data_IF_168158662449
#
_entry.id   IF_168158662449
#
_cell.length_a   1.000
_cell.length_b   1.000
_cell.length_c   1.000
_cell.angle_alpha   90.00
_cell.angle_beta   90.00
_cell.angle_gamma   90.00
#
_symmetry.space_group_name_H-M   'P 1'
#
loop_
_entity.id
_entity.type
_entity.pdbx_description
1 polymer ?
#
# COMPACT_ATOMS: atom_id res chain seq x y z
N UNK A 1 -2.75 11.28 14.45
CA UNK A 1 -3.47 12.37 14.09
C UNK A 1 -3.11 13.37 15.48
N UNK A 2 -3.15 14.62 15.73
CA UNK A 2 -2.78 15.11 16.66
C UNK A 2 -4.21 15.91 17.10
N UNK A 3 -4.86 15.13 18.56
CA UNK A 3 -6.22 15.47 19.20
C UNK A 3 -7.24 14.43 18.09
N UNK A 4 -8.24 15.14 18.16
CA UNK A 4 -9.50 14.10 18.06
C UNK A 4 -9.54 14.08 16.54
N UNK A 5 -9.52 12.69 15.78
CA UNK A 5 -9.79 12.53 14.19
C UNK A 5 -11.33 13.03 14.07
N UNK A 6 -10.88 13.53 12.76
CA UNK A 6 -12.12 13.74 12.04
C UNK A 6 -12.85 12.89 11.35
N UNK A 7 -14.33 12.74 11.02
CA UNK A 7 -14.95 11.18 10.22
C UNK A 7 -13.64 10.65 8.97
N UNK A 8 -13.65 12.16 8.36
CA UNK A 8 -12.88 12.29 6.92
C UNK A 8 -11.81 12.08 7.29
N UNK A 9 -11.06 11.80 8.14
CA UNK A 9 -9.28 11.34 8.49
C UNK A 9 -9.67 9.70 8.66
N UNK A 10 -10.63 9.38 9.71
CA UNK A 10 -10.78 8.01 9.53
C UNK A 10 -11.01 7.47 8.65
N UNK A 11 -12.13 7.79 7.64
CA UNK A 11 -12.33 7.22 6.37
C UNK A 11 -10.95 7.35 4.73
N UNK A 12 -10.05 7.74 5.22
CA UNK A 12 -8.75 7.69 4.64
C UNK A 12 -8.01 6.74 5.08
N UNK A 13 -7.84 6.59 5.96
CA UNK A 13 -6.92 5.22 6.61
C UNK A 13 -7.92 4.31 6.70
N UNK A 14 -8.88 4.37 6.94
CA UNK A 14 -9.67 2.93 6.83
C UNK A 14 -9.53 2.18 5.52
N UNK A 15 -9.97 3.15 4.30
CA UNK A 15 -9.30 2.94 2.79
C UNK A 15 -7.96 2.50 2.81
N UNK A 16 -7.37 3.71 3.09
CA UNK A 16 -5.94 3.13 3.00
C UNK A 16 -4.87 1.78 3.42
N UNK A 17 -5.73 1.28 4.64
CA UNK A 17 -5.45 0.38 5.58
C UNK A 17 -6.61 -0.73 4.60
N UNK A 18 -7.35 -0.81 3.95
CA UNK A 18 -7.86 -1.73 2.90
C UNK A 18 -7.58 -2.25 2.09
N UNK A 19 -6.89 -1.11 1.16
CA UNK A 19 -6.14 -1.75 0.25
C UNK A 19 -4.41 -2.44 0.54
N UNK A 20 -3.74 -1.70 1.18
CA UNK A 20 -2.90 -2.12 1.37
C UNK A 20 -3.37 -3.73 2.25
N UNK A 21 -3.80 -4.25 2.99
CA UNK A 21 -4.72 -5.56 3.67
C UNK A 21 -4.61 -6.44 2.34
N UNK A 22 -5.47 -5.71 1.81
CA UNK A 22 -6.13 -6.42 -0.01
C UNK A 22 -4.40 -6.89 -0.42
N UNK A 23 -4.02 -6.04 -0.83
CA UNK A 23 -2.51 -6.51 -1.52
C UNK A 23 -1.78 -6.99 -1.30
N UNK A 24 -1.85 -6.94 0.77
CA UNK A 24 -0.86 -8.10 1.26
C UNK A 24 -1.42 -9.58 1.28
N UNK A 25 -2.69 -9.40 1.71
CA UNK A 25 -3.25 -10.99 1.22
C UNK A 25 -2.89 -11.39 -0.28
N UNK A 26 -2.87 -10.61 -0.98
CA UNK A 26 -2.84 -11.46 -3.02
C UNK A 26 -0.74 -11.86 -2.56
N UNK A 27 -0.28 -11.62 -1.29
CA UNK A 27 1.33 -11.83 -1.50
C UNK A 27 1.33 -13.47 -1.24
N UNK A 28 1.88 -14.29 -2.32
CA UNK A 28 2.41 -15.80 -2.27
C UNK A 28 3.49 -15.98 -3.87
N UNK A 29 4.16 -16.80 -2.82
CA UNK A 29 5.00 -17.64 -4.21
C UNK A 29 3.67 -17.68 -5.08
N UNK A 30 4.20 -17.44 -6.67
CA UNK A 30 3.96 -17.36 -7.88
C UNK A 30 2.39 -16.50 -8.17
N UNK A 31 2.29 -15.56 -6.99
CA UNK A 31 1.78 -14.36 -7.42
C UNK A 31 2.16 -13.46 -7.99
N UNK A 32 1.77 -12.15 -8.86
CA UNK A 32 2.21 -11.20 -9.51
C UNK A 32 2.47 -10.26 -9.05
N UNK A 33 3.41 -9.18 -9.71
CA UNK A 33 2.93 -7.99 -8.85
C UNK A 33 1.91 -7.05 -9.83
N UNK A 34 1.33 -7.88 -10.74
CA UNK A 34 -0.27 -7.16 -11.47
C UNK A 34 -1.36 -7.80 -10.41
N UNK A 35 -1.45 -9.01 -9.87
CA UNK A 35 -2.27 -9.24 -8.52
C UNK A 35 -2.40 -8.63 -7.14
N UNK A 36 -1.23 -8.10 -7.13
CA UNK A 36 -0.79 -7.55 -5.77
C UNK A 36 -1.97 -5.74 -6.52
N UNK A 37 -0.81 -5.48 -7.71
CA UNK A 37 -0.99 -4.10 -8.01
C UNK A 37 -3.01 -3.68 -8.59
N UNK A 38 -3.48 -5.05 -8.47
CA UNK A 38 -5.04 -4.93 -9.11
C UNK A 38 -6.10 -4.68 -7.56
N UNK A 39 -5.57 -4.96 -6.62
CA UNK A 39 -5.84 -4.78 -4.96
C UNK A 39 -6.05 -3.30 -4.69
N UNK A 40 -5.37 -2.93 -5.67
CA UNK A 40 -5.11 -0.99 -5.36
C UNK A 40 -6.43 -0.37 -6.19
N UNK A 41 -7.10 1.08 -6.13
CA UNK A 41 -7.89 1.49 -7.02
C UNK A 41 -7.37 2.10 -7.82
N UNK A 42 -7.91 2.56 -8.71
CA UNK A 42 -7.14 3.02 -10.05
C UNK A 42 -6.97 4.27 -9.98
N UNK A 43 -6.32 5.24 -11.06
CA UNK A 43 -6.19 6.69 -10.87
C UNK A 43 -7.43 7.10 -11.33
N UNK A 44 -8.44 6.34 -12.04
CA UNK A 44 -9.64 7.49 -12.16
C UNK A 44 -10.68 7.32 -10.62
N UNK A 45 -10.84 6.27 -9.82
CA UNK A 45 -11.71 6.57 -9.13
C UNK A 45 -10.50 6.76 -7.86
N UNK A 46 -9.58 7.13 -8.43
CA UNK A 46 -8.64 8.41 -6.96
C UNK A 46 -9.18 9.66 -7.94
N UNK A 47 -9.56 9.86 -8.86
CA UNK A 47 -9.85 11.28 -9.60
C UNK A 47 -8.81 11.86 -10.62
N UNK A 48 -7.77 11.18 -10.93
CA UNK A 48 -6.62 11.85 -11.64
C UNK A 48 -7.13 10.90 -13.07
N UNK A 49 -6.21 11.68 -13.91
CA UNK A 49 -6.69 11.54 -15.35
C UNK A 49 -5.97 10.11 -16.09
N UNK A 50 -5.16 9.38 -15.20
CA UNK A 50 -4.60 8.24 -15.47
C UNK A 50 -3.39 7.79 -14.54
N UNK A 51 -3.02 6.66 -14.98
CA UNK A 51 -1.30 6.12 -13.61
C UNK A 51 -0.73 6.39 -14.22
N UNK A 52 -0.38 7.53 -14.56
CA UNK A 52 0.88 8.46 -15.03
C UNK A 52 1.09 9.32 -13.70
N UNK A 53 -0.42 9.90 -13.67
CA UNK A 53 -0.32 10.91 -12.56
C UNK A 53 -0.63 10.58 -11.13
N UNK A 54 -0.78 9.05 -11.13
CA UNK A 54 -1.09 8.73 -9.65
C UNK A 54 -0.29 7.84 -9.14
N UNK A 55 1.18 7.85 -10.19
CA UNK A 55 1.88 6.70 -10.21
C UNK A 55 2.60 6.07 -9.18
N UNK A 56 2.86 7.32 -8.13
CA UNK A 56 3.72 6.63 -6.60
C UNK A 56 2.40 7.09 -5.33
N UNK A 57 1.09 7.22 -5.94
CA UNK A 57 0.34 6.98 -4.39
C UNK A 57 0.32 5.74 -4.45
N UNK A 58 -0.32 4.90 -5.21
CA UNK A 58 -0.32 3.54 -4.89
C UNK A 58 0.82 2.24 -4.94
N UNK A 59 1.62 2.01 -4.45
CA UNK A 59 3.11 2.08 -4.64
C UNK A 59 3.72 0.43 -4.00
N UNK A 60 4.70 -0.55 -4.84
CA UNK A 60 5.43 -1.39 -3.98
C UNK A 60 7.03 -1.38 -4.11
N UNK A 61 7.67 -1.39 -3.72
CA UNK A 61 9.28 -1.56 -3.69
C UNK A 61 9.88 -2.53 -2.87
N UNK A 62 11.14 -3.36 -4.24
CA UNK A 62 11.76 -4.18 -3.09
C UNK A 62 12.53 -3.55 -2.21
N UNK A 63 12.92 -3.65 -0.76
CA UNK A 63 13.71 -3.37 0.09
C UNK A 63 14.80 -4.63 0.94
N UNK A 64 15.80 -3.92 1.27
CA UNK A 64 17.16 -4.49 1.71
C UNK A 64 18.20 -3.95 2.05
N UNK A 65 19.30 -4.03 1.27
CA UNK A 65 20.26 -2.66 1.17
C UNK A 65 19.85 -1.74 0.73
N UNK A 66 19.39 -1.31 -0.40
CA UNK A 66 18.83 0.14 -0.56
C UNK A 66 17.92 -0.03 -0.09
N UNK A 67 16.78 1.66 0.06
CA UNK A 67 15.83 1.97 0.60
C UNK A 67 14.53 1.09 -0.90
N UNK A 68 14.72 1.41 -1.86
CA UNK A 68 14.06 1.35 -2.98
C UNK A 68 15.23 0.65 -4.00
N UNK A 69 14.85 -1.37 -4.02
CA UNK A 69 15.05 -2.50 -5.12
C UNK A 69 13.70 -2.74 -5.89
N UNK A 70 13.86 -4.06 -6.37
CA UNK A 70 12.86 -4.67 -7.32
C UNK A 70 12.52 -5.93 -6.37
N UNK A 71 11.44 -6.51 -6.45
CA UNK A 71 10.27 -5.72 -7.63
C UNK A 71 9.75 -4.24 -7.42
N UNK A 72 9.50 -3.53 -8.22
CA UNK A 72 8.62 -2.08 -8.72
C UNK A 72 6.99 -2.64 -8.70
N UNK A 73 6.30 -2.34 -7.62
CA UNK A 73 5.19 -2.27 -7.71
C UNK A 73 4.09 -1.79 -8.02
N UNK A 74 3.28 -1.31 -9.08
CA UNK A 74 2.44 -0.44 -9.58
C UNK A 74 1.25 -0.42 -10.59
N UNK A 75 0.41 -0.09 -10.63
CA UNK A 75 0.20 -0.09 -11.68
C UNK A 75 -0.01 0.15 -13.10
N UNK A 76 0.90 1.66 -13.02
CA UNK A 76 1.38 1.67 -14.15
C UNK A 76 1.60 0.66 -15.43
N UNK A 77 2.87 -0.11 -14.45
CA UNK A 77 3.72 -0.74 -15.22
C UNK A 77 3.02 -2.72 -14.90
N UNK A 78 3.06 -2.89 -13.84
CA UNK A 78 2.61 -4.00 -12.88
C UNK A 78 1.63 -4.79 -14.24
N UNK A 79 0.27 -4.22 -14.51
CA UNK A 79 -0.82 -5.01 -15.14
C UNK A 79 -0.37 -4.99 -16.56
N UNK A 80 1.01 -4.57 -17.25
CA UNK A 80 1.07 -4.46 -18.47
C UNK A 80 2.69 -5.57 -18.38
N UNK A 81 3.22 -5.66 -17.39
CA UNK A 81 4.93 -6.23 -17.04
C UNK A 81 4.86 -7.06 -15.99
N UNK A 82 3.87 -7.56 -15.58
CA UNK A 82 3.68 -8.05 -14.50
C UNK A 82 5.32 -8.78 -14.44
N UNK A 83 5.82 -8.99 -12.86
CA UNK A 83 7.31 -10.01 -12.26
C UNK A 83 6.30 -10.43 -11.25
N UNK A 84 7.32 -11.82 -11.34
CA UNK A 84 6.81 -13.38 -10.71
C UNK A 84 7.16 -12.78 -8.94
N UNK A 85 6.52 -13.17 -8.21
CA UNK A 85 6.97 -12.44 -6.56
C UNK A 85 7.41 -14.45 -5.79
N UNK A 86 8.15 -14.59 -5.38
CA UNK A 86 9.11 -15.93 -4.82
C UNK A 86 9.42 -15.78 -3.48
N UNK A 87 9.36 -16.84 -2.84
CA UNK A 87 9.13 -17.08 -1.60
C UNK A 87 11.32 -16.25 -1.29
N UNK A 88 11.48 -15.68 -0.39
CA UNK A 88 12.36 -14.90 0.02
C UNK A 88 11.94 -13.53 -0.08
N UNK A 89 11.81 -12.82 -1.24
CA UNK A 89 11.14 -11.53 -1.47
C UNK A 89 10.99 -10.88 -0.61
N UNK A 90 11.67 -9.78 -0.46
CA UNK A 90 11.30 -8.82 0.92
C UNK A 90 10.81 -7.27 -0.08
N UNK A 91 9.65 -6.70 0.07
CA UNK A 91 9.45 -5.36 -0.49
C UNK A 91 8.39 -5.17 0.53
N UNK A 92 8.38 -3.40 0.52
CA UNK A 92 7.17 -2.90 1.00
C UNK A 92 5.63 -2.80 0.07
N UNK A 93 4.83 -2.30 0.63
CA UNK A 93 3.46 -2.09 0.01
C UNK A 93 3.17 -0.59 0.44
N UNK A 94 2.96 -0.19 -0.04
CA UNK A 94 2.51 1.20 0.71
C UNK A 94 1.09 2.02 -0.14
N UNK A 95 -0.11 2.63 0.42
CA UNK A 95 -1.33 3.04 -0.32
C UNK A 95 -1.42 4.00 0.66
N UNK A 96 -1.80 5.40 -0.46
CA UNK A 96 -2.01 6.78 -0.40
C UNK A 96 -4.00 6.99 -0.57
N UNK A 97 -4.57 7.61 0.61
CA UNK A 97 -5.91 7.90 0.45
C UNK A 97 -6.48 9.29 0.84
N UNK A 98 -7.12 10.06 0.16
CA UNK A 98 -6.99 11.57 0.28
C UNK A 98 -7.97 11.72 1.62
N UNK A 99 -8.26 12.46 2.30
CA UNK A 99 -9.11 13.23 2.70
C UNK A 99 -10.60 13.47 2.36
N UNK A 100 -11.46 13.27 2.38
CA UNK A 100 -12.55 13.67 0.99
C UNK A 100 -13.39 14.86 1.57
N UNK A 101 -12.69 15.84 2.82
CA UNK A 101 -12.69 17.07 3.12
C UNK A 101 -11.44 18.23 2.69
N UNK A 102 -10.67 17.40 1.59
CA UNK A 102 -9.52 18.49 1.22
C UNK A 102 -8.64 18.75 2.05
N UNK A 103 -8.74 17.99 3.78
CA UNK A 103 -7.27 19.00 4.87
C UNK A 103 -6.50 17.29 4.96
N UNK A 104 -5.94 16.81 3.81
CA UNK A 104 -4.72 16.00 4.43
C UNK A 104 -5.30 14.73 3.38
N UNK A 105 -4.45 13.59 4.10
CA UNK A 105 -4.43 12.24 3.60
C UNK A 105 -3.79 11.15 4.60
N UNK A 106 -4.49 9.70 4.41
CA UNK A 106 -3.58 8.72 4.71
C UNK A 106 -2.87 8.12 4.01
N UNK A 107 -1.05 8.20 4.40
CA UNK A 107 -0.30 6.91 4.13
C UNK A 107 0.19 5.62 4.67
N UNK A 108 -0.32 4.92 4.66
CA UNK A 108 0.14 3.23 5.42
C UNK A 108 1.30 2.30 4.25
N UNK A 109 2.16 1.94 5.05
CA UNK A 109 3.34 1.11 4.69
C UNK A 109 3.67 0.08 5.80
N UNK A 110 3.65 -1.25 5.25
CA UNK A 110 4.16 -2.36 5.38
C UNK A 110 5.03 -2.93 4.49
N UNK A 111 5.77 -3.90 5.23
CA UNK A 111 7.11 -4.36 4.83
C UNK A 111 6.47 -6.05 4.77
N UNK A 112 6.54 -6.73 4.08
CA UNK A 112 6.15 -8.02 3.76
C UNK A 112 7.50 -8.97 3.36
N UNK A 113 7.86 -10.04 4.08
CA UNK A 113 8.66 -11.25 3.59
C UNK A 113 7.70 -12.37 3.11
N UNK A 114 8.25 -12.76 1.38
CA UNK A 114 6.95 -14.01 0.99
C UNK A 114 7.68 -15.18 1.96
N UNK A 115 6.77 -15.94 2.11
CA UNK A 115 6.61 -17.23 2.72
C UNK A 115 6.51 -18.15 1.83
N UNK A 116 6.69 -19.52 2.31
CA UNK A 116 6.71 -20.71 1.49
C UNK A 116 4.88 -21.01 1.20
N UNK A 117 3.79 -20.59 1.36
CA UNK A 117 2.52 -20.37 0.80
C UNK A 117 2.06 -18.85 1.31
N UNK A 118 2.41 -17.66 1.66
CA UNK A 118 1.89 -16.20 1.45
C UNK A 118 3.00 -15.32 2.07
N UNK A 119 2.50 -14.13 2.71
CA UNK A 119 3.56 -13.54 3.34
C UNK A 119 4.31 -13.35 5.16
N UNK A 120 4.73 -12.98 5.64
CA UNK A 120 4.67 -12.33 7.12
C UNK A 120 4.88 -10.94 7.06
N UNK A 121 3.88 -10.12 7.38
CA UNK A 121 4.09 -8.52 8.07
C UNK A 121 5.62 -8.65 9.04
N UNK A 122 6.35 -7.80 8.88
CA UNK A 122 8.26 -7.14 9.40
C UNK A 122 7.50 -6.62 10.73
N UNK A 123 6.92 -5.16 10.31
CA UNK A 123 6.28 -4.44 11.24
C UNK A 123 5.24 -4.79 12.48
N UNK A 124 5.12 -4.81 13.47
CA UNK A 124 4.28 -5.06 14.83
C UNK A 124 3.87 -3.92 15.14
N UNK A 125 4.06 -2.63 14.68
CA UNK A 125 3.07 -1.58 15.01
C UNK A 125 1.76 -1.65 14.80
N UNK A 126 0.36 -1.90 15.66
CA UNK A 126 -0.65 -1.33 15.21
C UNK A 126 -1.06 -0.27 13.74
N UNK A 127 -1.60 -0.93 13.03
CA UNK A 127 -1.67 -0.12 11.99
C UNK A 127 -3.28 -0.35 10.80
N UNK A 128 -4.31 -1.19 11.93
CA UNK A 128 -5.32 -1.99 11.89
C UNK A 128 -5.91 -0.24 11.75
N UNK A 129 -5.51 0.56 12.74
CA UNK A 129 -6.94 1.49 13.10
C UNK A 129 -5.95 2.95 13.49
N UNK A 130 -6.28 4.24 13.24
CA UNK A 130 -5.78 5.79 13.05
C UNK A 130 -5.42 5.81 14.63
N UNK A 131 -3.69 5.81 14.55
CA UNK A 131 -3.47 6.55 15.83
C UNK A 131 -3.81 7.87 16.00
N UNK A 132 -4.27 8.46 17.36
CA UNK A 132 -4.47 9.68 17.78
C UNK A 132 -3.43 9.69 18.26
N UNK A 133 -2.74 10.92 19.09
CA UNK A 133 -1.47 11.80 19.89
C UNK A 133 -2.69 12.39 20.44
N UNK A 134 -3.19 12.33 21.74
CA UNK A 134 -3.70 13.42 22.25
C UNK A 134 -3.40 15.09 23.00
N UNK A 135 -3.73 16.21 22.73
CA UNK A 135 -3.39 17.52 23.06
C UNK A 135 -4.13 17.50 24.30
N UNK A 136 -3.33 17.90 25.33
CA UNK A 136 -3.84 18.15 26.74
C UNK A 136 -3.52 19.56 26.71
#
# INVERSE_FOLDING_TARGET
VVGEPTKAQIEAYENAWKWLKDSMDAVRPGATTADIASCWPSAEELGFKNEEEAFLLQFGHGVGLSIWEKPVISRLFSLKKPFKIQRGMVFALETWCPSKDGRGAARIEEEVVVTETGYERLFKFPAEELTSCPIF
#
